data_IF_661881631203
#
_entry.id   IF_661881631203
#
_cell.length_a   1.000
_cell.length_b   1.000
_cell.length_c   1.000
_cell.angle_alpha   90.00
_cell.angle_beta   90.00
_cell.angle_gamma   90.00
#
_symmetry.space_group_name_H-M   'P 1'
#
loop_
_entity.id
_entity.type
_entity.pdbx_description
1 polymer ?
#
# COMPACT_ATOMS: atom_id res chain seq x y z
N UNK A 1 -16.54 -18.54 -2.67
CA UNK A 1 -15.83 -18.23 -2.16
C UNK A 1 -14.49 -18.91 -2.61
N UNK A 2 -13.46 -17.72 -3.44
CA UNK A 2 -11.94 -18.29 -3.84
C UNK A 2 -10.67 -17.52 -2.81
N UNK A 3 -10.65 -18.84 -2.29
CA UNK A 3 -9.53 -18.06 -1.01
C UNK A 3 -8.22 -17.66 -1.15
N UNK A 4 -8.01 -17.44 -2.76
CA UNK A 4 -6.66 -17.06 -3.48
C UNK A 4 -6.95 -15.97 -3.77
N UNK A 5 -7.98 -15.55 -3.62
CA UNK A 5 -7.81 -14.25 -4.58
C UNK A 5 -8.42 -13.15 -3.25
N UNK A 6 -7.55 -11.77 -3.54
CA UNK A 6 -7.06 -11.01 -2.38
C UNK A 6 -6.15 -10.48 -2.19
N UNK A 7 -5.61 -9.02 -2.19
CA UNK A 7 -4.08 -9.01 -2.10
C UNK A 7 -4.03 -8.57 -0.52
N UNK A 8 -2.69 -8.89 0.19
CA UNK A 8 -2.37 -8.59 1.49
C UNK A 8 -2.02 -6.85 1.59
N UNK A 9 -3.34 -6.38 2.03
CA UNK A 9 -2.84 -4.74 2.40
C UNK A 9 -1.32 -4.19 2.97
N UNK A 10 -0.88 -5.35 4.00
CA UNK A 10 0.27 -5.06 4.71
C UNK A 10 1.40 -4.78 3.55
N UNK A 11 1.57 -5.61 2.41
CA UNK A 11 2.65 -5.28 1.17
C UNK A 11 2.75 -3.88 0.80
N UNK A 12 1.82 -3.07 0.99
CA UNK A 12 1.63 -1.65 0.76
C UNK A 12 2.50 -1.06 1.15
N UNK A 13 2.90 -1.53 2.81
CA UNK A 13 4.10 -0.59 3.50
C UNK A 13 5.49 -1.22 2.70
N UNK A 14 5.69 -1.90 2.47
CA UNK A 14 7.05 -2.41 1.39
C UNK A 14 6.86 -1.63 -0.34
N UNK A 15 5.85 -1.65 -0.66
CA UNK A 15 5.89 -1.30 -1.74
C UNK A 15 6.77 -0.79 -2.25
N UNK A 16 7.14 -0.16 -3.36
CA UNK A 16 8.20 0.45 -4.21
C UNK A 16 7.65 1.44 -4.45
N UNK A 17 6.97 2.27 -4.15
CA UNK A 17 6.22 3.61 -4.44
C UNK A 17 6.97 4.52 -5.26
N UNK A 18 8.39 4.95 -4.95
CA UNK A 18 9.18 5.74 -5.13
C UNK A 18 10.22 5.52 -5.79
N UNK A 19 10.34 3.62 -6.23
CA UNK A 19 11.30 3.86 -7.39
C UNK A 19 10.41 4.40 -9.01
N UNK A 20 11.51 5.18 -9.74
CA UNK A 20 11.51 5.78 -10.65
C UNK A 20 11.05 5.05 -11.95
N UNK A 21 11.94 4.14 -12.11
CA UNK A 21 11.57 2.69 -13.40
C UNK A 21 10.02 2.02 -12.88
N UNK A 22 10.08 1.67 -11.92
CA UNK A 22 8.53 1.03 -11.49
C UNK A 22 7.41 2.00 -11.83
N UNK A 23 7.46 3.43 -11.56
CA UNK A 23 6.21 4.46 -11.56
C UNK A 23 6.06 4.71 -12.96
N UNK A 24 7.74 4.64 -14.10
CA UNK A 24 7.21 5.44 -15.16
C UNK A 24 6.61 3.75 -15.80
N UNK A 25 6.97 3.04 -15.57
CA UNK A 25 6.29 1.91 -16.21
C UNK A 25 4.63 1.65 -15.80
N UNK A 26 4.74 1.56 -14.91
CA UNK A 26 3.00 1.82 -14.35
C UNK A 26 2.00 2.28 -15.15
N UNK A 27 2.60 3.85 -14.99
CA UNK A 27 2.08 4.53 -15.76
C UNK A 27 1.75 3.98 -17.15
N UNK A 28 3.10 4.06 -17.52
CA UNK A 28 3.33 3.43 -19.21
C UNK A 28 1.95 2.35 -19.76
N UNK A 29 2.17 1.27 -18.81
CA UNK A 29 0.87 0.56 -18.32
C UNK A 29 -0.61 0.85 -18.91
N UNK A 30 -0.45 1.98 -17.45
CA UNK A 30 -2.07 2.66 -17.71
C UNK A 30 -2.23 3.12 -19.08
N UNK A 31 -1.35 3.65 -19.62
CA UNK A 31 -1.63 4.74 -20.59
C UNK A 31 -2.11 3.51 -21.48
N UNK A 32 -1.82 2.57 -21.67
CA UNK A 32 -1.68 1.33 -22.72
C UNK A 32 -3.20 0.60 -22.33
N UNK A 33 -3.27 0.09 -21.12
CA UNK A 33 -4.69 -0.15 -20.62
C UNK A 33 -5.80 0.94 -21.19
N UNK A 34 -6.06 1.98 -20.72
CA UNK A 34 -7.12 2.87 -21.42
C UNK A 34 -6.63 3.43 -23.06
N UNK A 35 -5.69 3.29 -23.48
CA UNK A 35 -5.69 3.30 -25.13
C UNK A 35 -6.40 1.90 -25.55
N UNK A 36 -6.56 0.82 -25.37
CA UNK A 36 -6.72 -0.28 -25.71
C UNK A 36 -8.20 -0.23 -25.57
N UNK A 37 -8.80 -0.01 -23.91
CA UNK A 37 -10.10 0.06 -23.93
C UNK A 37 -10.97 1.28 -24.58
N UNK A 38 -10.71 2.40 -24.78
CA UNK A 38 -10.97 3.44 -25.70
C UNK A 38 -11.00 3.03 -27.37
N UNK A 39 -9.87 2.01 -27.66
CA UNK A 39 -10.00 1.94 -28.94
C UNK A 39 -11.45 0.86 -29.15
N UNK A 40 -11.64 1.48 -30.82
CA UNK A 40 -12.85 0.23 -31.39
C UNK A 40 -12.21 -0.62 -32.46
N UNK A 41 -11.02 -0.53 -32.90
CA UNK A 41 -10.63 -1.34 -34.03
C UNK A 41 -10.11 -2.40 -33.06
N UNK A 42 -10.22 -4.02 -33.40
CA UNK A 42 -9.90 -4.96 -32.75
C UNK A 42 -8.39 -5.42 -32.98
N UNK A 43 -7.66 -4.51 -33.64
CA UNK A 43 -6.26 -4.63 -34.12
C UNK A 43 -5.33 -3.48 -33.38
N UNK A 44 -6.11 -2.63 -33.30
CA UNK A 44 -5.36 -1.53 -32.18
C UNK A 44 -5.86 -1.93 -30.70
N UNK A 45 -7.14 -2.26 -30.19
CA UNK A 45 -7.12 -3.15 -29.29
C UNK A 45 -5.98 -4.28 -28.47
N UNK A 46 -6.04 -5.09 -29.61
CA UNK A 46 -4.79 -6.31 -29.28
C UNK A 46 -3.33 -5.58 -29.33
N UNK A 47 -3.32 -4.71 -29.74
CA UNK A 47 -1.92 -4.07 -29.73
C UNK A 47 -1.42 -3.45 -28.65
N UNK A 48 -2.58 -2.47 -28.36
CA UNK A 48 -2.29 -1.95 -27.13
C UNK A 48 -2.29 -2.49 -26.01
N UNK A 49 -2.97 -3.79 -25.50
CA UNK A 49 -3.68 -4.38 -24.76
C UNK A 49 -1.53 -5.28 -24.49
N UNK A 50 -0.88 -6.13 -25.58
CA UNK A 50 -0.23 -6.34 -25.48
C UNK A 50 1.28 -5.50 -24.95
N UNK A 51 1.02 -4.24 -25.23
CA UNK A 51 1.71 -3.01 -24.78
C UNK A 51 1.77 -2.99 -23.49
N UNK A 52 0.94 -2.97 -22.81
CA UNK A 52 0.42 -2.80 -21.39
C UNK A 52 0.71 -3.64 -20.56
N UNK A 53 0.73 -5.38 -21.02
CA UNK A 53 1.33 -6.62 -20.49
C UNK A 53 2.61 -6.51 -21.02
N UNK A 54 3.27 -6.24 -21.48
CA UNK A 54 4.65 -6.03 -21.63
C UNK A 54 5.33 -5.33 -20.82
N UNK A 55 4.86 -3.90 -20.69
CA UNK A 55 5.24 -3.03 -19.16
C UNK A 55 4.91 -3.74 -18.55
N UNK A 56 3.81 -4.14 -18.05
CA UNK A 56 3.74 -4.91 -16.67
C UNK A 56 4.64 -5.84 -16.77
N UNK A 57 4.63 -6.94 -17.41
CA UNK A 57 5.79 -8.25 -17.06
C UNK A 57 7.48 -7.87 -16.63
N UNK A 58 7.60 -6.46 -17.72
CA UNK A 58 8.83 -5.43 -17.22
C UNK A 58 8.74 -5.54 -15.57
N UNK A 59 7.72 -4.80 -15.06
CA UNK A 59 7.68 -3.63 -13.76
C UNK A 59 8.10 -4.85 -12.93
N UNK A 60 7.05 -6.12 -13.03
CA UNK A 60 6.62 -7.20 -12.69
C UNK A 60 8.03 -7.91 -11.96
N UNK A 61 9.05 -7.65 -12.62
CA UNK A 61 10.66 -7.84 -13.12
C UNK A 61 11.07 -7.11 -11.92
N UNK A 62 11.01 -5.62 -11.77
CA UNK A 62 11.60 -5.27 -10.48
C UNK A 62 10.75 -5.14 -9.71
N UNK A 63 9.45 -5.35 -9.01
CA UNK A 63 9.12 -5.17 -7.70
C UNK A 63 9.19 -6.99 -7.61
N UNK A 64 9.20 -6.92 -6.15
CA UNK A 64 9.51 -8.22 -5.13
C UNK A 64 7.62 -9.13 -5.82
N UNK A 65 7.97 -10.74 -5.45
CA UNK A 65 6.68 -11.26 -5.62
C UNK A 65 5.51 -11.21 -4.94
N UNK A 66 5.85 -10.53 -3.88
CA UNK A 66 4.70 -10.15 -2.67
C UNK A 66 3.65 -8.96 -3.02
N UNK A 67 4.64 -8.12 -3.77
CA UNK A 67 4.20 -6.51 -4.26
C UNK A 67 3.13 -7.39 -4.95
N UNK A 68 3.53 -7.72 -6.54
CA UNK A 68 3.01 -8.40 -7.91
C UNK A 68 1.68 -9.34 -7.54
N UNK A 69 2.11 -9.94 -6.23
CA UNK A 69 0.79 -10.87 -6.03
C UNK A 69 0.04 -9.81 -5.38
N UNK A 70 0.06 -8.69 -4.66
CA UNK A 70 -0.83 -7.68 -4.03
C UNK A 70 -1.60 -7.52 -5.43
N UNK A 71 -0.97 -6.51 -6.26
CA UNK A 71 -1.67 -6.18 -7.05
C UNK A 71 -2.63 -7.14 -8.11
N UNK A 72 -2.62 -8.24 -8.51
CA UNK A 72 -3.36 -9.20 -9.21
C UNK A 72 -4.09 -9.91 -8.33
N UNK A 73 -4.20 -10.04 -7.10
CA UNK A 73 -4.93 -10.24 -5.53
C UNK A 73 -5.89 -9.31 -6.14
N UNK A 74 -5.70 -8.17 -5.72
CA UNK A 74 -6.62 -6.83 -6.01
C UNK A 74 -7.53 -6.79 -7.09
N UNK A 75 -6.83 -7.07 -8.10
CA UNK A 75 -7.70 -7.10 -9.69
C UNK A 75 -8.37 -7.74 -9.98
N UNK A 76 -8.16 -9.09 -9.41
CA UNK A 76 -9.07 -10.42 -9.00
C UNK A 76 -10.45 -10.45 -8.63
N UNK A 77 -9.96 -9.67 -6.95
CA UNK A 77 -11.07 -9.59 -6.03
C UNK A 77 -12.18 -8.36 -6.62
N UNK A 78 -11.63 -7.35 -6.45
CA UNK A 78 -11.97 -5.64 -6.26
C UNK A 78 -12.49 -5.41 -7.62
N UNK A 79 -10.94 -5.39 -8.56
CA UNK A 79 -11.68 -5.28 -10.43
C UNK A 79 -12.37 -5.83 -10.48
N UNK A 80 -12.79 -7.21 -10.47
CA UNK A 80 -13.76 -7.73 -10.83
C UNK A 80 -15.21 -7.67 -10.31
N UNK A 81 -15.19 -7.28 -9.13
CA UNK A 81 -16.60 -7.09 -8.69
C UNK A 81 -17.21 -5.31 -9.14
N UNK A 82 -15.87 -4.31 -9.73
CA UNK A 82 -16.38 -3.40 -9.96
C UNK A 82 -16.78 -3.55 -11.51
N UNK A 83 -16.04 -4.32 -12.27
CA UNK A 83 -16.68 -4.75 -13.62
C UNK A 83 -18.09 -5.31 -13.62
N UNK A 84 -18.38 -6.60 -12.81
CA UNK A 84 -19.52 -7.04 -12.42
C UNK A 84 -20.98 -5.93 -12.17
N UNK A 85 -19.98 -4.72 -11.09
CA UNK A 85 -20.93 -3.29 -10.72
C UNK A 85 -21.34 -2.64 -11.92
N UNK A 86 -20.51 -2.21 -13.00
CA UNK A 86 -20.32 -1.05 -14.11
C UNK A 86 -21.21 -2.03 -15.20
N UNK A 87 -21.02 -3.49 -15.08
CA UNK A 87 -22.17 -4.20 -16.34
C UNK A 87 -23.63 -4.02 -16.00
N UNK A 88 -23.86 -4.55 -14.39
CA UNK A 88 -25.18 -4.28 -13.74
C UNK A 88 -25.60 -3.03 -14.32
N UNK A 89 -25.21 -1.79 -14.04
CA UNK A 89 -25.32 -0.56 -14.12
C UNK A 89 -25.74 -0.26 -15.33
N UNK A 90 -24.91 -0.51 -16.37
CA UNK A 90 -24.81 -0.16 -17.83
C UNK A 90 -24.07 0.95 -17.74
N UNK A 91 -22.78 1.23 -16.74
CA UNK A 91 -22.26 1.98 -16.78
C UNK A 91 -20.71 1.82 -17.85
N UNK A 92 -20.32 2.66 -18.30
CA UNK A 92 -18.99 2.42 -19.15
C UNK A 92 -17.86 2.59 -18.15
N UNK A 93 -17.12 1.47 -18.27
CA UNK A 93 -15.51 1.61 -17.42
C UNK A 93 -14.77 2.61 -17.85
N UNK A 94 -14.02 3.11 -17.24
CA UNK A 94 -13.22 4.38 -17.25
C UNK A 94 -11.67 4.36 -16.89
N UNK A 95 -10.58 4.52 -17.53
CA UNK A 95 -9.32 4.67 -16.71
C UNK A 95 -8.70 6.38 -16.99
N UNK A 96 -8.69 7.54 -15.24
CA UNK A 96 -8.65 8.38 -15.76
C UNK A 96 -7.40 9.16 -16.11
N UNK A 97 -7.70 10.18 -16.73
CA UNK A 97 -6.86 11.22 -17.01
C UNK A 97 -6.01 12.52 -16.69
N UNK A 98 -5.25 12.74 -15.56
CA UNK A 98 -4.07 12.13 -15.40
C UNK A 98 -4.42 10.63 -14.74
N UNK A 99 -3.85 9.95 -14.42
CA UNK A 99 -3.81 8.41 -14.24
C UNK A 99 -3.36 8.68 -12.39
N UNK A 100 -3.42 7.64 -11.81
CA UNK A 100 -3.15 7.46 -10.30
C UNK A 100 -1.89 7.95 -9.57
N UNK A 101 -2.01 8.45 -8.81
CA UNK A 101 -0.78 9.15 -8.12
C UNK A 101 0.07 7.59 -7.45
N UNK A 102 1.06 8.06 -6.56
CA UNK A 102 1.96 6.93 -6.91
C UNK A 102 1.36 5.73 -5.64
N UNK A 103 0.77 6.61 -4.72
CA UNK A 103 0.39 5.85 -3.58
C UNK A 103 -1.24 5.09 -3.88
N UNK A 104 -1.64 5.81 -4.66
CA UNK A 104 -3.45 5.27 -4.83
C UNK A 104 -2.95 3.74 -5.56
N UNK A 105 -2.62 3.01 -5.53
CA UNK A 105 -2.26 1.63 -5.79
C UNK A 105 -3.60 0.67 -6.01
N UNK A 106 -4.20 0.84 -4.79
CA UNK A 106 -5.27 0.06 -4.91
C UNK A 106 -6.42 0.62 -5.42
N UNK A 107 -7.10 1.64 -5.79
CA UNK A 107 -7.75 2.28 -6.48
C UNK A 107 -7.04 1.75 -8.33
N UNK A 108 -6.26 2.09 -7.97
CA UNK A 108 -5.60 1.63 -9.68
C UNK A 108 -5.91 0.21 -10.11
N UNK A 109 -5.73 -0.47 -8.73
CA UNK A 109 -5.95 -2.05 -9.51
C UNK A 109 -7.55 -2.54 -9.30
N UNK A 110 -7.93 -1.61 -9.29
CA UNK A 110 -9.38 -2.03 -9.08
C UNK A 110 -9.70 -1.61 -10.35
N UNK A 111 -9.32 -0.57 -11.11
CA UNK A 111 -9.49 -0.11 -12.52
C UNK A 111 -8.85 -0.80 -13.31
N UNK A 112 -7.50 -1.08 -13.62
CA UNK A 112 -6.84 -1.93 -13.70
C UNK A 112 -8.24 -3.31 -14.37
N UNK A 113 -8.09 -4.26 -13.00
CA UNK A 113 -8.67 -5.45 -12.85
C UNK A 113 -10.34 -5.27 -13.54
N UNK A 114 -10.93 -4.54 -13.54
CA UNK A 114 -11.88 -4.39 -14.47
C UNK A 114 -11.64 -3.93 -15.92
N UNK A 115 -10.74 -3.22 -16.51
CA UNK A 115 -10.35 -2.79 -17.50
C UNK A 115 -10.06 -4.13 -18.16
N UNK A 116 -9.57 -4.69 -17.60
CA UNK A 116 -8.96 -6.38 -18.03
C UNK A 116 -10.05 -7.18 -18.90
N UNK A 117 -11.13 -7.56 -17.57
CA UNK A 117 -11.96 -8.03 -17.57
C UNK A 117 -12.99 -7.32 -18.89
N UNK A 118 -13.01 -6.29 -18.93
CA UNK A 118 -13.56 -5.40 -20.06
C UNK A 118 -12.86 -6.09 -21.89
N UNK A 119 -11.71 -5.65 -22.33
CA UNK A 119 -10.71 -6.66 -22.80
C UNK A 119 -10.74 -8.07 -23.31
N UNK A 120 -11.17 -8.51 -21.87
CA UNK A 120 -10.70 -10.08 -22.29
C UNK A 120 -12.46 -10.34 -22.76
N UNK A 121 -13.65 -9.95 -22.50
CA UNK A 121 -14.69 -10.06 -23.05
C UNK A 121 -15.01 -9.54 -24.48
N UNK A 122 -14.17 -8.59 -25.06
CA UNK A 122 -14.04 -8.03 -26.63
C UNK A 122 -13.07 -9.24 -27.21
N UNK A 123 -11.90 -10.24 -26.68
CA UNK A 123 -10.94 -10.85 -27.35
C UNK A 123 -10.57 -12.23 -26.82
N UNK A 124 -11.28 -12.14 -25.41
CA UNK A 124 -11.54 -14.07 -25.67
C UNK A 124 -13.19 -13.96 -24.99
N UNK A 125 -14.02 -14.11 -25.21
CA UNK A 125 -15.26 -14.53 -24.61
C UNK A 125 -16.07 -15.17 -23.88
N UNK A 126 -14.70 -16.56 -24.18
CA UNK A 126 -15.07 -17.66 -23.24
C UNK A 126 -13.94 -17.48 -21.78
N UNK A 127 -13.72 -16.56 -21.48
CA UNK A 127 -12.45 -16.23 -20.49
C UNK A 127 -13.59 -16.52 -19.23
N UNK A 128 -14.40 -16.41 -18.87
CA UNK A 128 -15.31 -16.55 -17.48
C UNK A 128 -15.28 -17.94 -17.33
N UNK A 129 -15.51 -18.77 -17.99
CA UNK A 129 -15.47 -20.27 -17.99
C UNK A 129 -13.79 -20.94 -17.84
N UNK A 130 -12.92 -20.34 -18.79
CA UNK A 130 -11.70 -20.62 -18.27
C UNK A 130 -11.27 -20.48 -16.91
N UNK A 131 -11.73 -19.11 -16.07
CA UNK A 131 -11.26 -18.76 -15.28
C UNK A 131 -12.01 -19.44 -14.31
N UNK A 132 -13.39 -19.75 -14.20
CA UNK A 132 -13.62 -21.02 -13.17
C UNK A 132 -13.81 -22.23 -13.63
N UNK A 133 -13.00 -23.07 -14.36
CA UNK A 133 -12.13 -24.15 -14.20
C UNK A 133 -11.06 -24.32 -13.84
N UNK A 134 -10.32 -23.23 -13.99
CA UNK A 134 -9.07 -23.09 -13.08
C UNK A 134 -8.82 -21.40 -12.40
N UNK A 135 -9.16 -21.08 -11.11
CA UNK A 135 -9.26 -19.57 -10.24
C UNK A 135 -8.00 -19.30 -9.71
N UNK A 136 -6.87 -19.93 -10.34
CA UNK A 136 -5.69 -20.12 -10.15
C UNK A 136 -4.62 -19.11 -11.09
N UNK A 137 -5.24 -19.13 -12.30
CA UNK A 137 -5.07 -17.92 -13.61
C UNK A 137 -5.17 -16.84 -13.12
N UNK A 138 -4.71 -15.83 -13.61
CA UNK A 138 -4.51 -14.31 -13.47
C UNK A 138 -5.14 -13.50 -14.43
N UNK A 139 -5.76 -12.62 -14.59
CA UNK A 139 -6.14 -11.77 -15.67
C UNK A 139 -5.36 -11.51 -16.42
N UNK A 140 -4.48 -10.55 -16.73
CA UNK A 140 -3.20 -10.20 -17.50
C UNK A 140 -2.81 -11.70 -18.21
N UNK A 141 -2.26 -12.72 -17.21
CA UNK A 141 -2.00 -13.85 -18.36
C UNK A 141 -3.14 -14.69 -19.40
N UNK A 142 -4.44 -14.41 -18.62
CA UNK A 142 -5.03 -14.88 -19.68
C UNK A 142 -5.55 -13.37 -20.87
N UNK A 143 -5.14 -12.47 -20.36
CA UNK A 143 -5.28 -11.23 -21.81
C UNK A 143 -4.07 -11.86 -22.61
N UNK A 144 -2.69 -12.01 -21.71
CA UNK A 144 -1.57 -12.20 -22.82
C UNK A 144 -1.97 -13.43 -24.00
N UNK A 145 -2.75 -14.10 -23.92
CA UNK A 145 -2.46 -15.06 -24.30
C UNK A 145 -3.94 -14.48 -25.15
N UNK A 146 -4.71 -14.09 -25.17
CA UNK A 146 -6.24 -13.17 -25.67
C UNK A 146 -5.06 -12.44 -26.91
N UNK A 147 -4.91 -11.80 -26.56
CA UNK A 147 -3.66 -10.38 -27.41
C UNK A 147 -2.68 -11.25 -28.14
N UNK A 148 -2.56 -12.12 -27.89
CA UNK A 148 -1.39 -12.91 -29.20
C UNK A 148 -1.72 -12.61 -30.75
N UNK A 149 -0.76 -12.09 -31.54
CA UNK A 149 -0.74 -11.79 -32.66
C UNK A 149 0.13 -13.22 -33.60
N UNK A 150 0.30 -12.93 -34.85
CA UNK A 150 1.53 -13.71 -35.34
C UNK A 150 2.58 -12.57 -35.93
N UNK A 151 1.65 -11.27 -35.89
CA UNK A 151 2.85 -10.23 -36.64
C UNK A 151 3.35 -9.60 -34.83
N UNK A 152 4.83 -9.50 -34.99
CA UNK A 152 5.43 -8.45 -34.17
C UNK A 152 5.57 -6.91 -33.93
N UNK A 153 4.30 -6.47 -34.72
CA UNK A 153 3.76 -5.70 -33.99
C UNK A 153 3.50 -4.88 -32.87
N UNK A 154 4.04 -4.05 -32.40
CA UNK A 154 4.25 -3.34 -30.92
C UNK A 154 3.76 -1.59 -31.28
N UNK A 155 2.41 -1.51 -30.52
CA UNK A 155 2.20 -0.25 -30.28
C UNK A 155 2.88 0.26 -29.00
N UNK A 156 3.57 1.79 -29.35
CA UNK A 156 3.78 2.61 -28.17
C UNK A 156 3.42 4.08 -28.44
N UNK A 157 3.83 4.45 -27.17
CA UNK A 157 3.19 6.59 -26.98
C UNK A 157 4.24 6.42 -28.09
N UNK A 158 3.49 7.97 -28.78
CA UNK A 158 4.72 8.83 -29.61
C UNK A 158 5.60 9.45 -28.39
N UNK A 159 6.79 9.66 -28.83
CA UNK A 159 8.18 9.98 -28.00
C UNK A 159 7.50 11.43 -27.14
N UNK A 160 6.83 12.17 -27.50
CA UNK A 160 6.31 13.35 -26.27
C UNK A 160 5.45 12.85 -25.39
N UNK A 161 4.07 11.31 -25.39
CA UNK A 161 3.64 10.88 -24.59
C UNK A 161 4.36 10.07 -23.46
N UNK A 162 5.64 9.47 -23.88
CA UNK A 162 6.64 8.91 -23.44
C UNK A 162 7.36 10.07 -22.61
N UNK A 163 8.12 10.54 -22.83
CA UNK A 163 8.74 12.06 -22.19
C UNK A 163 7.30 12.60 -20.83
N UNK A 164 6.27 12.91 -21.59
CA UNK A 164 5.35 13.17 -20.74
C UNK A 164 5.03 12.03 -18.97
N UNK A 165 5.36 10.81 -19.88
CA UNK A 165 5.17 10.11 -18.66
C UNK A 165 6.27 9.80 -17.78
N UNK A 166 7.44 9.96 -18.05
CA UNK A 166 8.48 10.25 -17.44
C UNK A 166 8.93 11.40 -16.57
N UNK A 167 8.60 12.71 -17.55
CA UNK A 167 8.20 14.03 -16.36
C UNK A 167 7.11 14.08 -14.91
N UNK A 168 6.33 13.04 -15.19
CA UNK A 168 4.88 13.30 -14.44
C UNK A 168 5.57 12.08 -13.35
N UNK A 169 6.15 10.94 -13.58
CA UNK A 169 6.97 10.25 -12.32
C UNK A 169 7.66 10.89 -11.87
N UNK A 170 8.41 11.56 -12.33
CA UNK A 170 9.32 12.22 -11.35
C UNK A 170 9.04 13.19 -10.56
N UNK A 171 7.41 13.99 -11.03
CA UNK A 171 6.92 15.19 -10.17
C UNK A 171 6.80 14.13 -9.12
N UNK A 172 5.50 13.49 -9.43
CA UNK A 172 5.04 12.71 -8.49
C UNK A 172 5.98 11.81 -7.58
N UNK A 173 6.94 10.96 -7.73
CA UNK A 173 7.86 11.11 -6.68
C UNK A 173 8.28 11.82 -5.43
N UNK A 174 8.60 13.42 -5.97
CA UNK A 174 8.99 14.55 -5.77
C UNK A 174 8.49 15.06 -4.59
N UNK A 175 6.99 14.68 -5.52
CA UNK A 175 5.49 15.40 -4.66
C UNK A 175 5.23 14.31 -3.36
N UNK A 176 5.17 13.05 -3.69
CA UNK A 176 5.30 11.94 -2.17
C UNK A 176 6.31 12.05 -1.39
N UNK A 177 7.48 12.61 -1.64
CA UNK A 177 8.32 12.41 -0.74
C UNK A 177 8.09 13.91 0.20
N UNK A 178 8.13 14.85 -0.50
CA UNK A 178 7.93 16.15 0.19
C UNK A 178 6.48 16.43 1.06
N UNK A 179 5.27 15.01 0.75
CA UNK A 179 4.39 14.98 1.39
C UNK A 179 4.57 14.01 2.64
N UNK A 180 5.59 13.13 2.49
CA UNK A 180 5.89 12.43 3.52
C UNK A 180 6.68 12.85 4.60
N UNK A 181 7.60 13.77 4.20
CA UNK A 181 8.20 14.43 5.05
C UNK A 181 8.05 15.58 6.10
N UNK A 182 6.54 16.48 5.36
CA UNK A 182 5.68 17.02 5.91
C UNK A 182 5.02 16.32 6.79
N UNK A 183 4.02 15.40 6.87
CA UNK A 183 3.32 14.57 6.80
C UNK A 183 4.13 14.13 8.64
N UNK A 184 5.45 13.95 8.43
CA UNK A 184 6.64 13.50 9.75
C UNK A 184 6.65 14.55 10.67
N UNK A 185 7.14 15.63 9.81
CA UNK A 185 7.70 17.05 10.33
C UNK A 185 6.30 17.33 11.30
N UNK A 186 5.27 17.38 10.87
CA UNK A 186 4.02 17.82 10.77
C UNK A 186 3.76 17.19 12.53
N UNK A 187 3.44 15.89 12.44
CA UNK A 187 3.35 14.82 13.27
C UNK A 187 4.06 15.02 14.89
N UNK A 188 5.75 15.03 14.28
CA UNK A 188 6.63 14.97 15.75
C UNK A 188 6.43 16.87 16.27
N UNK A 189 6.49 17.26 15.18
CA UNK A 189 6.07 19.04 16.09
C UNK A 189 4.79 19.84 16.29
N UNK A 190 4.04 18.42 16.30
CA UNK A 190 2.24 18.94 17.01
C UNK A 190 2.51 19.26 18.81
N UNK A 191 2.54 20.41 19.22
CA UNK A 191 2.15 20.89 19.96
C UNK A 191 1.37 20.05 21.10
N UNK A 192 1.89 20.28 22.62
CA UNK A 192 1.79 19.52 23.58
C UNK A 192 2.08 18.49 24.23
N UNK A 193 1.57 17.21 24.89
CA UNK A 193 2.56 16.37 26.05
C UNK A 193 2.98 15.44 25.04
N UNK A 194 3.78 14.65 24.83
CA UNK A 194 4.14 13.45 24.18
C UNK A 194 4.64 12.28 25.18
N UNK A 195 4.28 11.32 24.30
CA UNK A 195 5.25 9.73 25.18
C UNK A 195 5.79 9.28 23.71
N UNK A 196 6.92 8.08 24.18
CA UNK A 196 7.38 7.32 23.59
C UNK A 196 7.59 6.65 24.55
N UNK A 197 7.47 5.11 23.79
CA UNK A 197 8.36 3.32 23.77
C UNK A 197 8.99 3.13 23.39
N UNK A 198 10.72 2.83 23.87
CA UNK A 198 11.49 2.30 23.03
C UNK A 198 11.97 0.93 23.35
N UNK A 199 12.19 0.15 22.44
CA UNK A 199 12.00 -1.52 22.67
C UNK A 199 13.08 -1.93 21.99
N UNK A 200 14.20 -1.25 21.80
CA UNK A 200 15.48 -1.66 21.36
C UNK A 200 15.85 -3.43 21.48
N UNK A 201 15.87 -4.15 22.50
CA UNK A 201 16.14 -5.38 23.33
C UNK A 201 14.68 -6.20 23.08
N UNK A 202 13.85 -5.37 23.21
CA UNK A 202 12.63 -6.22 23.19
C UNK A 202 11.31 -5.53 22.27
N UNK A 203 11.64 -5.92 20.62
CA UNK A 203 10.65 -5.23 20.01
C UNK A 203 9.41 -5.49 19.95
N UNK A 204 8.31 -4.91 20.07
CA UNK A 204 7.22 -5.15 20.23
C UNK A 204 6.71 -5.05 18.60
N UNK A 205 5.23 -6.11 18.27
CA UNK A 205 4.66 -6.66 17.08
C UNK A 205 2.94 -5.82 17.22
N UNK A 206 2.57 -5.70 16.14
CA UNK A 206 1.03 -5.58 15.89
C UNK A 206 0.36 -6.68 16.37
N UNK A 207 -0.34 -6.37 17.29
CA UNK A 207 -1.44 -7.05 17.51
C UNK A 207 -3.11 -6.76 16.58
N UNK A 208 -2.96 -5.47 16.66
CA UNK A 208 -4.54 -5.24 15.81
C UNK A 208 -4.15 -4.07 15.54
N UNK A 209 -4.65 -3.41 14.38
CA UNK A 209 -4.62 -1.87 13.09
C UNK A 209 -5.56 -2.02 12.17
N UNK A 210 -5.64 -1.20 11.92
CA UNK A 210 -6.49 -0.63 10.79
C UNK A 210 -5.22 -0.52 9.65
N UNK A 211 -4.93 -1.22 8.56
CA UNK A 211 -4.15 -1.06 7.24
C UNK A 211 -4.80 -0.17 6.44
N UNK A 212 -5.79 0.56 6.29
CA UNK A 212 -6.71 1.48 5.60
C UNK A 212 -5.80 3.18 6.48
N UNK A 213 -5.94 2.84 7.75
CA UNK A 213 -5.56 3.98 8.52
C UNK A 213 -4.15 4.00 8.95
N UNK A 214 -3.00 3.73 8.20
CA UNK A 214 -1.98 3.67 7.93
C UNK A 214 -1.00 4.42 6.86
N UNK A 215 -0.10 5.35 6.93
CA UNK A 215 0.92 6.40 5.95
C UNK A 215 2.11 5.80 6.08
N UNK A 216 2.82 5.58 5.17
CA UNK A 216 3.85 5.28 4.78
C UNK A 216 4.74 6.66 5.12
N UNK A 217 5.90 7.32 6.01
CA UNK A 217 6.55 8.36 6.15
C UNK A 217 7.86 8.16 5.81
N UNK A 218 8.12 7.02 6.15
CA UNK A 218 9.78 6.44 5.54
C UNK A 218 9.68 5.21 5.36
N UNK A 219 11.28 4.78 4.98
CA UNK A 219 11.27 3.12 4.73
C UNK A 219 11.48 2.81 6.16
N UNK A 220 11.64 2.83 7.21
CA UNK A 220 11.21 2.16 8.68
C UNK A 220 10.39 2.71 9.45
N UNK A 221 9.59 3.65 9.22
CA UNK A 221 8.44 4.85 9.73
C UNK A 221 7.05 4.81 9.28
N UNK A 222 6.14 4.23 9.48
CA UNK A 222 4.73 4.21 9.54
C UNK A 222 3.86 5.25 10.64
N UNK A 223 3.09 6.19 9.79
CA UNK A 223 2.04 7.13 10.60
C UNK A 223 0.56 6.41 10.83
N UNK A 224 0.29 5.75 11.71
CA UNK A 224 -1.19 5.28 12.56
C UNK A 224 -1.71 6.58 12.16
N UNK A 225 -3.06 6.75 11.74
CA UNK A 225 -4.27 7.66 11.59
C UNK A 225 -5.07 7.51 12.67
N UNK A 226 -5.04 6.68 13.05
CA UNK A 226 -6.49 5.84 14.12
C UNK A 226 -6.05 4.83 15.54
N UNK A 227 -5.76 3.29 14.93
CA UNK A 227 -5.82 2.14 15.65
C UNK A 227 -4.70 1.76 15.15
N UNK A 228 -3.80 1.81 16.28
CA UNK A 228 -2.76 0.58 16.80
C UNK A 228 -2.67 -0.18 17.98
N UNK A 229 -2.48 -1.44 18.01
CA UNK A 229 -2.33 -2.11 19.13
C UNK A 229 -0.77 -2.86 18.86
N UNK A 230 0.14 -2.87 20.00
CA UNK A 230 1.24 -3.37 19.55
C UNK A 230 1.75 -4.09 21.33
N UNK A 231 2.34 -5.24 21.38
CA UNK A 231 2.43 -5.97 22.03
C UNK A 231 3.99 -6.70 22.30
N UNK A 232 4.56 -7.47 23.02
CA UNK A 232 5.19 -8.27 23.15
C UNK A 232 5.17 -9.71 24.50
N UNK A 233 6.31 -9.78 24.63
CA UNK A 233 5.95 -11.03 26.37
C UNK A 233 5.77 -9.88 27.63
N UNK A 234 6.37 -9.02 27.75
CA UNK A 234 6.24 -7.82 28.44
C UNK A 234 5.10 -6.86 29.12
N UNK A 235 4.63 -6.71 27.50
CA UNK A 235 3.01 -5.90 27.78
C UNK A 235 2.27 -5.70 26.42
N UNK A 236 1.66 -4.72 26.68
CA UNK A 236 0.78 -4.30 25.46
C UNK A 236 0.79 -2.74 25.50
N UNK A 237 0.43 -2.13 24.34
CA UNK A 237 -0.27 -0.80 24.49
C UNK A 237 -1.26 -0.35 23.39
N UNK A 238 -1.97 0.07 23.44
CA UNK A 238 -2.98 0.48 22.46
C UNK A 238 -3.25 1.82 22.47
N UNK A 239 -3.09 2.28 21.19
CA UNK A 239 -3.33 3.85 20.73
C UNK A 239 -4.91 3.77 19.80
N UNK A 240 -5.92 4.39 20.44
CA UNK A 240 -6.91 4.50 19.27
C UNK A 240 -7.29 5.91 19.47
N UNK A 241 -8.20 6.12 18.08
CA UNK A 241 -8.06 8.10 18.01
C UNK A 241 -7.54 8.57 18.09
N UNK A 242 -6.25 8.34 17.61
CA UNK A 242 -5.16 8.81 17.58
C UNK A 242 -4.20 8.88 16.70
N UNK A 243 -3.17 9.84 16.23
CA UNK A 243 -1.97 9.79 15.36
C UNK A 243 -0.98 9.21 16.75
N UNK A 244 -0.18 8.11 15.65
CA UNK A 244 1.04 7.55 16.01
C UNK A 244 2.33 7.21 15.21
N UNK A 245 3.06 7.40 15.60
CA UNK A 245 4.29 7.10 14.71
C UNK A 245 5.30 5.59 15.36
N UNK A 246 5.38 4.96 14.86
CA UNK A 246 6.24 3.72 14.81
C UNK A 246 7.26 3.81 13.80
N UNK A 247 8.12 3.32 14.56
CA UNK A 247 9.84 3.07 14.00
C UNK A 247 10.04 1.69 13.83
N UNK A 248 10.22 0.49 12.55
CA UNK A 248 10.58 -0.88 12.50
C UNK A 248 11.88 -0.82 12.57
N UNK A 249 12.43 -1.93 12.97
CA UNK A 249 13.74 -2.68 12.08
C UNK A 249 13.84 -3.22 10.74
N UNK A 250 14.93 -3.57 10.11
CA UNK A 250 15.19 -3.67 8.75
C UNK A 250 14.24 -5.03 8.20
N UNK A 251 13.76 -4.11 7.03
CA UNK A 251 13.12 -5.50 6.14
C UNK A 251 11.45 -5.17 6.12
N UNK A 252 10.80 -4.71 6.86
CA UNK A 252 9.72 -4.18 7.41
C UNK A 252 9.31 -3.27 8.67
N UNK A 253 8.38 -2.08 8.38
CA UNK A 253 8.36 -0.82 9.30
C UNK A 253 7.43 -1.48 10.18
N UNK A 254 6.74 -2.44 10.87
CA UNK A 254 6.07 -3.06 11.44
C UNK A 254 6.41 -4.77 11.85
N UNK A 255 6.73 -5.76 10.50
CA UNK A 255 6.25 -7.17 11.33
C UNK A 255 7.70 -7.27 11.37
N UNK A 256 8.88 -6.91 11.20
CA UNK A 256 10.11 -6.95 11.63
C UNK A 256 10.85 -6.83 13.04
N UNK A 257 9.63 -6.32 13.91
CA UNK A 257 9.95 -5.55 15.04
C UNK A 257 9.57 -4.30 15.11
N UNK A 258 8.68 -3.19 16.22
CA UNK A 258 8.84 -2.18 16.04
C UNK A 258 9.50 -1.56 17.44
N UNK A 259 10.53 -0.89 17.23
CA UNK A 259 11.89 -0.54 18.33
C UNK A 259 11.42 0.36 19.01
N UNK A 260 10.03 1.65 18.43
CA UNK A 260 10.01 3.12 18.96
C UNK A 260 8.45 3.04 18.42
N UNK A 261 7.99 3.56 19.27
CA UNK A 261 6.42 4.44 19.04
C UNK A 261 6.53 5.55 19.88
N UNK A 262 6.03 6.54 18.98
CA UNK A 262 6.11 7.99 19.30
C UNK A 262 4.39 8.47 19.42
N UNK A 263 4.09 9.05 20.31
CA UNK A 263 2.80 9.62 20.43
C UNK A 263 3.05 11.11 20.77
N UNK A 264 2.37 12.39 19.69
CA UNK A 264 2.33 13.78 20.08
C UNK A 264 1.26 14.28 20.60
N UNK A 265 0.91 15.49 20.60
CA UNK A 265 -0.33 16.47 20.95
C UNK A 265 -1.19 15.78 22.12
N UNK A 266 -0.47 15.28 23.30
CA UNK A 266 -1.45 15.03 23.94
C UNK A 266 -1.81 16.18 24.68
N UNK A 267 -3.08 16.41 25.25
CA UNK A 267 -3.56 17.52 26.13
C UNK A 267 -2.69 17.59 27.77
N UNK A 268 -2.52 16.28 28.37
CA UNK A 268 -2.12 16.36 30.07
C UNK A 268 -1.00 15.24 29.61
N UNK A 269 -0.06 15.06 30.32
CA UNK A 269 1.04 14.37 30.27
C UNK A 269 0.28 12.64 30.79
N UNK A 270 0.16 11.52 30.00
CA UNK A 270 0.04 10.68 30.39
C UNK A 270 -0.04 9.67 31.65
N UNK A 271 -0.92 9.62 32.47
CA UNK A 271 -0.51 8.71 33.91
C UNK A 271 -0.38 7.51 33.40
N UNK A 272 0.98 7.41 34.46
CA UNK A 272 2.12 6.39 34.45
C UNK A 272 2.15 6.19 35.58
N UNK A 273 1.72 4.59 36.37
CA UNK A 273 2.08 4.22 37.94
C UNK A 273 2.74 3.03 37.35
N UNK A 274 3.85 2.79 38.43
CA UNK A 274 4.62 1.85 38.56
C UNK A 274 4.06 1.13 39.80
N UNK A 275 3.29 0.00 40.02
CA UNK A 275 2.79 -0.77 40.93
C UNK A 275 3.17 -2.23 40.57
N UNK A 276 4.30 -2.67 41.45
CA UNK A 276 4.79 -3.70 41.95
C UNK A 276 5.46 -4.51 40.52
N UNK A 277 6.57 -3.75 39.57
CA UNK A 277 7.52 -3.94 38.52
C UNK A 277 6.37 -3.57 37.39
N UNK A 278 5.15 -3.13 37.49
CA UNK A 278 4.26 -3.12 36.38
C UNK A 278 4.19 -1.29 36.42
N UNK A 279 4.67 -0.93 34.87
CA UNK A 279 4.04 0.19 34.78
C UNK A 279 2.97 0.28 33.59
N UNK A 280 1.55 0.69 34.50
CA UNK A 280 0.86 0.87 33.25
C UNK A 280 1.07 2.69 32.58
N UNK A 281 0.13 2.41 32.19
CA UNK A 281 0.14 3.82 31.20
C UNK A 281 -1.75 4.22 30.86
N UNK A 282 -1.47 5.36 31.14
CA UNK A 282 -3.39 5.62 31.12
C UNK A 282 -3.23 7.32 30.05
N UNK A 283 -3.88 7.63 29.11
CA UNK A 283 -4.19 8.75 28.60
C UNK A 283 -5.20 9.02 27.63
N UNK A 284 -5.24 10.20 27.08
CA UNK A 284 -6.18 10.30 26.07
C UNK A 284 -6.03 9.43 24.92
N UNK A 285 -6.54 8.42 24.35
CA UNK A 285 -6.81 7.61 23.61
C UNK A 285 -5.50 7.19 23.78
N UNK A 286 -4.28 6.49 25.07
CA UNK A 286 -3.50 5.58 25.19
C UNK A 286 -4.07 5.18 26.31
N UNK A 287 -3.26 3.46 26.01
CA UNK A 287 -3.27 2.88 27.19
C UNK A 287 -2.70 1.45 26.75
N UNK A 288 -2.22 1.12 27.91
CA UNK A 288 -1.10 0.24 27.96
C UNK A 288 -0.10 -0.12 29.99
N UNK A 289 0.44 -1.11 29.28
CA UNK A 289 0.87 -1.95 30.41
C UNK A 289 1.88 -2.82 30.13
N UNK A 290 3.00 -2.43 30.58
CA UNK A 290 4.77 -3.58 30.67
C UNK A 290 5.12 -3.82 31.83
N UNK A 291 5.44 -5.28 31.78
CA UNK A 291 6.45 -5.24 33.09
C UNK A 291 7.72 -5.05 33.05
N UNK A 292 8.78 -4.82 34.07
CA UNK A 292 10.46 -4.31 34.04
C UNK A 292 10.52 -3.81 33.31
N UNK A 293 9.40 -2.45 32.86
CA UNK A 293 9.55 -0.81 32.11
C UNK A 293 10.11 -0.09 32.95
N UNK A 294 11.23 0.83 32.71
CA UNK A 294 11.49 1.78 33.39
C UNK A 294 10.81 3.57 32.75
N UNK A 295 10.84 4.12 33.24
CA UNK A 295 9.74 5.47 32.94
C UNK A 295 10.72 6.82 33.34
N UNK A 296 11.38 7.45 32.26
CA UNK A 296 12.08 8.83 32.12
C UNK A 296 10.95 9.90 32.08
N UNK A 297 10.82 10.75 32.76
CA UNK A 297 10.20 12.32 31.94
C UNK A 297 11.18 13.17 31.91
N UNK A 298 11.09 13.99 30.91
CA UNK A 298 12.14 14.67 30.03
C UNK A 298 11.18 15.76 29.61
N UNK A 299 10.95 16.71 30.80
CA UNK A 299 10.46 18.15 29.97
C UNK A 299 8.53 17.97 29.88
N UNK A 300 7.96 18.21 28.60
CA UNK A 300 6.58 17.60 28.25
C UNK A 300 6.46 16.56 27.65
N UNK A 301 7.65 15.54 27.76
CA UNK A 301 7.86 13.91 27.21
C UNK A 301 8.00 12.84 28.01
N UNK A 302 7.38 11.93 27.88
CA UNK A 302 7.23 10.57 28.96
C UNK A 302 7.95 9.32 28.03
N UNK A 303 9.16 8.85 28.48
CA UNK A 303 10.03 7.87 27.91
C UNK A 303 9.98 6.53 28.63
N UNK A 304 9.21 5.63 27.90
CA UNK A 304 9.07 4.16 28.46
C UNK A 304 10.20 3.12 27.91
N UNK A 305 11.12 2.56 28.61
CA UNK A 305 12.26 1.99 28.24
C UNK A 305 11.64 0.48 28.29
N UNK A 306 11.73 -0.34 27.56
CA UNK A 306 11.73 -2.24 27.71
C UNK A 306 13.11 -2.70 27.51
N UNK A 307 13.43 -3.76 28.43
CA UNK A 307 14.41 -4.23 28.01
C UNK A 307 15.67 -3.94 28.68
N UNK A 308 15.73 -2.76 29.30
CA UNK A 308 16.65 -2.38 30.28
C UNK A 308 16.85 -2.59 31.21
N UNK A 309 16.32 -3.92 31.90
CA UNK A 309 15.91 -4.89 32.92
C UNK A 309 17.28 -6.12 33.30
N UNK A 310 18.82 -5.83 32.91
CA UNK A 310 19.36 -6.47 33.59
C UNK A 310 21.10 -5.78 33.38
#
# INVERSE_FOLDING_TARGET
HYPTWGGNAVHLFVYPMTNQLNLELRRFETLAFRTALLSTDPENVACWTRAAILARKERFGFIDSASAAYERGTEMLEGLADYVGARASGTAMTVPDPAYPPEDLRTRSYAIGATMAVLLDRMSPGWKTTLAEDPTRQLDALLEAAAAQPDDRLCGPLPEQLRAVQETARADIRDLEARRAARRRDFLETPGWSFRIEAEDEPLFPRRFDPLNVLRVTVSEVLHTRHIELGNESGSIEILDRPALTLGDQGHPLFAGVLRLTVTGLPTAPAVRDSSGVVMIKGDGVAGQFRGARVEARDSVTVILLGSGE
#
